data_IF_160762800553
#
_entry.id   IF_160762800553
#
_cell.length_a   1.000
_cell.length_b   1.000
_cell.length_c   1.000
_cell.angle_alpha   90.00
_cell.angle_beta   90.00
_cell.angle_gamma   90.00
#
_symmetry.space_group_name_H-M   'P 1'
#
loop_
_entity.id
_entity.type
_entity.pdbx_description
1 polymer ?
#
# COMPACT_ATOMS: atom_id res chain seq x y z
N UNK A 1 -58.76 18.39 -39.44
CA UNK A 1 -57.46 18.15 -39.15
C UNK A 1 -57.20 16.87 -40.03
N UNK A 2 -56.43 17.08 -41.24
CA UNK A 2 -55.99 15.93 -42.21
C UNK A 2 -54.82 15.15 -41.30
N UNK A 3 -55.19 13.26 -42.09
CA UNK A 3 -54.78 12.51 -41.19
C UNK A 3 -52.98 12.73 -41.52
N UNK A 4 -52.50 13.22 -42.38
CA UNK A 4 -51.01 13.49 -42.30
C UNK A 4 -50.78 14.49 -41.02
N UNK A 5 -51.18 15.18 -41.16
CA UNK A 5 -51.38 16.53 -39.79
C UNK A 5 -51.40 16.15 -38.75
N UNK A 6 -51.80 14.77 -38.10
CA UNK A 6 -52.15 13.80 -37.00
C UNK A 6 -50.73 12.97 -37.01
N UNK A 7 -50.62 12.40 -37.88
CA UNK A 7 -49.13 11.49 -37.88
C UNK A 7 -47.78 12.51 -37.90
N UNK A 8 -48.30 13.53 -38.26
CA UNK A 8 -46.81 14.71 -37.82
C UNK A 8 -46.87 15.22 -36.49
N UNK A 9 -47.92 15.26 -35.72
CA UNK A 9 -47.93 15.81 -34.10
C UNK A 9 -47.62 14.29 -33.72
N UNK A 10 -47.95 13.12 -34.07
CA UNK A 10 -47.90 11.94 -33.33
C UNK A 10 -45.83 11.61 -33.42
N UNK A 11 -45.65 11.98 -34.51
CA UNK A 11 -44.05 11.57 -34.49
C UNK A 11 -43.50 12.70 -33.34
N UNK A 12 -44.00 14.35 -33.55
CA UNK A 12 -43.34 15.23 -32.62
C UNK A 12 -43.30 14.79 -31.45
N UNK A 13 -44.70 13.93 -31.06
CA UNK A 13 -44.84 13.84 -29.48
C UNK A 13 -43.74 12.49 -29.30
N UNK A 14 -43.64 11.56 -30.05
CA UNK A 14 -43.05 10.19 -29.63
C UNK A 14 -41.63 10.60 -29.88
N UNK A 15 -40.73 11.78 -31.11
CA UNK A 15 -39.39 12.10 -30.51
C UNK A 15 -39.29 13.18 -29.28
N UNK A 16 -40.42 13.39 -29.19
CA UNK A 16 -40.08 14.29 -27.80
C UNK A 16 -40.29 13.62 -26.42
N UNK A 17 -40.90 12.40 -25.96
CA UNK A 17 -40.96 11.12 -25.28
C UNK A 17 -39.44 10.63 -24.94
N UNK A 18 -39.06 10.64 -26.19
CA UNK A 18 -37.66 9.24 -26.74
C UNK A 18 -36.66 10.34 -25.44
N UNK A 19 -36.20 11.23 -25.92
CA UNK A 19 -35.10 12.66 -25.46
C UNK A 19 -35.55 12.82 -24.61
N UNK A 20 -37.06 13.05 -23.50
CA UNK A 20 -36.90 13.03 -22.55
C UNK A 20 -36.46 11.76 -21.52
N UNK A 21 -36.89 10.93 -22.19
CA UNK A 21 -36.77 9.70 -21.33
C UNK A 21 -35.51 8.97 -21.44
N UNK A 22 -34.34 9.71 -22.70
CA UNK A 22 -32.83 9.57 -22.79
C UNK A 22 -32.05 10.19 -21.85
N UNK A 23 -32.62 12.10 -21.55
CA UNK A 23 -31.70 12.72 -20.59
C UNK A 23 -32.48 12.04 -19.37
N UNK A 24 -33.27 11.76 -19.01
CA UNK A 24 -33.93 11.19 -17.94
C UNK A 24 -33.08 9.79 -17.13
N UNK A 25 -32.06 9.19 -17.95
CA UNK A 25 -31.84 7.70 -18.03
C UNK A 25 -30.34 7.90 -18.04
N UNK A 26 -29.46 9.75 -18.80
CA UNK A 26 -28.34 9.81 -18.40
C UNK A 26 -28.17 10.70 -17.62
N UNK A 27 -28.97 11.34 -16.76
CA UNK A 27 -28.51 11.85 -15.53
C UNK A 27 -28.94 11.17 -14.34
N UNK A 28 -29.47 10.08 -14.44
CA UNK A 28 -29.72 8.91 -13.44
C UNK A 28 -28.17 7.67 -13.63
N UNK A 29 -27.91 7.50 -14.94
CA UNK A 29 -26.51 6.97 -14.99
C UNK A 29 -25.45 7.43 -14.17
N UNK A 30 -25.30 8.87 -14.71
CA UNK A 30 -24.18 10.38 -13.91
C UNK A 30 -24.17 10.22 -12.45
N UNK A 31 -25.62 10.45 -12.26
CA UNK A 31 -25.35 10.30 -10.81
C UNK A 31 -25.50 9.28 -10.06
N UNK A 32 -25.12 7.93 -10.58
CA UNK A 32 -25.09 6.96 -9.95
C UNK A 32 -23.57 6.19 -10.02
N UNK A 33 -22.69 6.84 -11.33
CA UNK A 33 -21.77 6.15 -11.53
C UNK A 33 -20.53 7.56 -10.72
N UNK A 34 -21.20 8.90 -10.10
CA UNK A 34 -20.79 9.56 -9.60
C UNK A 34 -20.50 9.13 -7.93
N UNK A 35 -21.49 8.65 -7.71
CA UNK A 35 -21.91 7.82 -6.06
C UNK A 35 -20.63 6.72 -6.15
N UNK A 36 -20.79 5.87 -7.02
CA UNK A 36 -19.63 4.74 -7.05
C UNK A 36 -18.37 5.08 -7.06
N UNK A 37 -17.81 5.98 -7.90
CA UNK A 37 -16.75 6.51 -8.12
C UNK A 37 -16.31 7.10 -6.75
N UNK A 38 -17.17 8.48 -6.11
CA UNK A 38 -17.25 8.69 -4.78
C UNK A 38 -16.55 7.71 -3.69
N UNK A 39 -17.59 6.41 -3.70
CA UNK A 39 -17.18 5.37 -2.69
C UNK A 39 -15.56 4.87 -3.41
N UNK A 40 -15.53 4.71 -4.22
CA UNK A 40 -14.22 4.02 -4.77
C UNK A 40 -13.33 4.62 -4.27
N UNK A 41 -13.33 6.12 -4.51
CA UNK A 41 -12.00 6.76 -4.19
C UNK A 41 -11.85 7.01 -2.78
N UNK A 42 -13.37 7.17 -2.04
CA UNK A 42 -13.06 7.09 -0.87
C UNK A 42 -12.35 6.36 0.29
N UNK A 43 -12.53 4.64 -0.40
CA UNK A 43 -11.71 3.26 -0.77
C UNK A 43 -10.40 3.13 -0.33
N UNK A 44 -10.09 3.79 -1.71
CA UNK A 44 -8.79 3.85 -1.85
C UNK A 44 -8.11 5.07 -1.05
N UNK A 45 -8.77 6.17 -0.68
CA UNK A 45 -7.86 6.75 0.28
C UNK A 45 -7.64 6.38 1.69
N UNK A 46 -8.93 5.29 2.00
CA UNK A 46 -8.32 4.26 3.19
C UNK A 46 -7.13 3.75 2.94
N UNK A 47 -7.19 2.92 1.76
CA UNK A 47 -6.30 1.99 1.97
C UNK A 47 -4.85 2.48 1.52
N UNK A 48 -4.65 3.68 0.69
CA UNK A 48 -3.55 4.45 0.66
C UNK A 48 -2.94 5.01 2.10
N UNK A 49 -3.74 5.08 2.53
CA UNK A 49 -3.49 5.62 4.46
C UNK A 49 -2.62 4.12 5.03
N UNK A 50 -3.45 3.47 4.89
CA UNK A 50 -2.88 2.14 5.50
C UNK A 50 -1.77 1.59 4.42
N UNK A 51 -1.67 1.86 3.67
CA UNK A 51 -0.34 1.84 2.95
C UNK A 51 0.61 2.44 2.70
N UNK A 52 0.47 4.05 3.09
CA UNK A 52 1.40 4.26 3.57
C UNK A 52 2.37 4.50 5.15
N UNK A 53 1.12 3.66 5.68
CA UNK A 53 1.59 3.63 7.44
C UNK A 53 2.31 2.70 7.63
N UNK A 54 2.16 1.66 6.43
CA UNK A 54 3.24 0.11 6.56
C UNK A 54 4.49 0.71 6.12
N UNK A 55 4.30 1.33 4.44
CA UNK A 55 5.79 2.07 4.23
C UNK A 55 6.54 2.87 4.78
N UNK A 56 6.22 3.44 5.49
CA UNK A 56 7.02 4.09 6.54
C UNK A 56 7.35 3.41 7.69
N UNK A 57 6.42 2.50 8.13
CA UNK A 57 7.48 1.33 9.43
C UNK A 57 8.05 0.98 8.48
N UNK A 58 8.08 0.42 7.11
CA UNK A 58 8.85 -0.53 6.50
C UNK A 58 10.66 0.29 6.29
N UNK A 59 10.53 1.56 5.72
CA UNK A 59 11.20 2.13 5.47
C UNK A 59 11.96 2.67 6.95
N UNK A 60 11.21 2.75 8.04
CA UNK A 60 11.92 3.07 9.51
C UNK A 60 12.93 1.62 9.69
N UNK A 61 12.32 0.75 9.74
CA UNK A 61 13.21 -0.60 9.83
C UNK A 61 14.26 -0.89 8.81
N UNK A 62 14.10 -0.01 7.58
CA UNK A 62 15.17 -0.67 6.64
C UNK A 62 16.79 0.60 7.30
N UNK A 63 16.30 1.39 7.88
CA UNK A 63 17.15 2.51 8.30
C UNK A 63 17.95 2.10 9.39
N UNK A 64 16.84 1.26 10.26
CA UNK A 64 17.61 0.80 11.70
C UNK A 64 18.66 -0.71 11.06
N UNK A 65 18.35 -1.17 10.34
CA UNK A 65 18.63 -2.31 10.03
C UNK A 65 19.91 -1.96 9.06
N UNK A 66 20.28 -1.08 8.66
CA UNK A 66 21.38 -0.49 7.85
C UNK A 66 22.45 0.34 9.06
N UNK A 67 21.55 0.63 10.56
CA UNK A 67 22.97 0.98 11.34
C UNK A 67 23.12 -0.34 12.28
N UNK A 68 22.58 -1.42 12.45
CA UNK A 68 22.85 -2.03 13.20
C UNK A 68 23.65 -2.68 12.08
N UNK A 69 23.86 -3.48 11.05
CA UNK A 69 24.22 -3.74 9.70
C UNK A 69 25.73 -3.51 10.42
N UNK A 70 26.16 -1.68 10.10
CA UNK A 70 27.24 -1.22 9.99
C UNK A 70 27.94 -1.09 11.07
N UNK A 71 27.39 -1.16 12.55
CA UNK A 71 27.95 -1.53 13.67
C UNK A 71 28.59 -3.00 13.85
N UNK A 72 27.70 -3.99 13.79
CA UNK A 72 27.88 -5.53 13.38
C UNK A 72 29.70 -5.48 12.45
N UNK A 73 29.09 -4.91 11.43
CA UNK A 73 30.48 -4.80 10.48
C UNK A 73 31.65 -3.99 11.20
N UNK A 74 31.40 -3.33 12.10
CA UNK A 74 33.00 -2.45 12.55
C UNK A 74 32.97 -3.09 13.76
N UNK A 75 32.00 -3.75 14.12
CA UNK A 75 32.99 -4.94 15.24
C UNK A 75 33.69 -6.43 15.17
N UNK A 76 33.21 -6.81 13.93
CA UNK A 76 33.80 -7.76 13.21
C UNK A 76 35.28 -6.95 12.60
N UNK A 77 35.22 -6.11 12.41
CA UNK A 77 36.37 -5.66 11.44
C UNK A 77 37.53 -4.83 12.73
N UNK A 78 36.82 -4.66 14.39
CA UNK A 78 37.89 -4.24 15.06
C UNK A 78 38.28 -5.55 15.98
N UNK A 79 37.23 -7.05 15.91
CA UNK A 79 37.95 -7.88 16.62
C UNK A 79 38.83 -8.71 15.54
N UNK A 80 38.77 -8.69 14.71
CA UNK A 80 39.67 -9.10 13.54
C UNK A 80 40.81 -8.66 13.45
N UNK A 81 40.97 -6.78 13.48
CA UNK A 81 42.31 -6.22 13.45
C UNK A 81 42.55 -5.97 14.96
N UNK A 82 42.24 -6.46 16.05
CA UNK A 82 43.02 -6.50 17.17
C UNK A 82 44.63 -6.91 17.46
N UNK A 83 45.12 -6.36 17.46
CA UNK A 83 47.09 -6.73 17.41
C UNK A 83 46.65 -7.86 18.48
N UNK A 84 46.05 -8.08 19.91
CA UNK A 84 45.90 -8.82 21.11
C UNK A 84 45.80 -10.00 20.75
N UNK A 85 44.78 -10.54 19.35
CA UNK A 85 44.34 -11.87 19.37
C UNK A 85 45.37 -12.45 18.01
N UNK A 86 45.87 -13.15 18.85
CA UNK A 86 46.86 -13.87 18.24
C UNK A 86 46.58 -15.26 18.00
N UNK A 87 45.69 -15.83 18.29
CA UNK A 87 45.59 -17.42 18.31
C UNK A 87 44.25 -17.44 17.35
N UNK A 88 44.17 -18.17 16.21
CA UNK A 88 42.94 -18.55 15.93
C UNK A 88 41.91 -19.42 16.54
N UNK A 89 41.39 -19.19 17.61
CA UNK A 89 40.32 -20.03 18.25
C UNK A 89 38.76 -18.91 18.29
N UNK A 90 38.17 -19.72 18.37
CA UNK A 90 36.41 -18.88 18.82
C UNK A 90 36.36 -18.79 20.08
N UNK A 91 36.94 -17.68 20.67
CA UNK A 91 36.69 -17.04 21.63
C UNK A 91 35.19 -16.77 21.80
N UNK A 92 34.80 -16.43 23.42
CA UNK A 92 33.72 -16.27 23.46
C UNK A 92 33.02 -14.93 22.80
N UNK A 93 33.98 -13.85 22.85
CA UNK A 93 33.49 -12.48 21.96
C UNK A 93 33.03 -12.90 20.14
N UNK A 94 33.96 -13.49 19.52
CA UNK A 94 33.21 -14.01 17.94
C UNK A 94 32.14 -14.82 18.44
N UNK A 95 31.74 -15.82 19.39
CA UNK A 95 30.03 -16.10 19.40
C UNK A 95 29.09 -15.25 19.53
N UNK A 96 29.67 -14.47 20.50
CA UNK A 96 28.82 -13.50 21.01
C UNK A 96 28.24 -12.39 19.50
N UNK A 97 29.36 -12.02 19.04
CA UNK A 97 29.45 -11.49 17.57
C UNK A 97 28.55 -12.29 16.70
N UNK A 98 28.37 -13.53 16.31
CA UNK A 98 28.14 -14.17 15.28
C UNK A 98 26.18 -14.15 15.85
N UNK A 99 26.66 -14.92 17.15
CA UNK A 99 25.02 -14.53 18.00
C UNK A 99 24.17 -13.29 17.56
N UNK A 100 24.92 -12.27 17.79
CA UNK A 100 24.24 -10.88 17.58
C UNK A 100 23.84 -10.29 16.30
N UNK A 101 24.71 -10.73 15.27
CA UNK A 101 24.26 -11.12 14.06
C UNK A 101 23.27 -11.64 13.57
N UNK A 102 23.12 -13.16 14.21
CA UNK A 102 21.84 -13.83 14.24
C UNK A 102 20.42 -13.08 14.61
N UNK A 103 20.50 -12.96 16.17
CA UNK A 103 19.45 -12.08 16.17
C UNK A 103 19.29 -10.87 15.64
N UNK A 104 19.84 -10.18 15.20
CA UNK A 104 19.26 -9.08 14.51
C UNK A 104 18.70 -9.26 12.91
N UNK A 105 18.95 -10.75 12.22
CA UNK A 105 18.87 -11.33 11.06
C UNK A 105 17.04 -11.48 11.63
N UNK A 106 17.36 -12.23 12.80
CA UNK A 106 15.74 -12.66 12.86
C UNK A 106 14.59 -11.95 13.90
N UNK A 107 15.44 -10.99 13.92
CA UNK A 107 14.66 -9.77 14.90
C UNK A 107 14.40 -8.42 13.88
N UNK A 108 14.22 -8.34 12.82
CA UNK A 108 13.83 -7.59 12.00
C UNK A 108 12.47 -6.53 12.23
N UNK A 109 12.88 -5.09 12.98
CA UNK A 109 11.37 -4.42 13.29
C UNK A 109 10.51 -4.45 12.39
N UNK A 110 9.14 -5.03 12.35
CA UNK A 110 8.43 -4.76 11.69
C UNK A 110 8.23 -6.27 9.74
N UNK A 111 9.09 -6.69 10.20
CA UNK A 111 9.19 -7.93 9.38
C UNK A 111 8.43 -9.08 10.31
N UNK A 112 9.27 -9.11 11.40
CA UNK A 112 9.25 -10.47 12.43
C UNK A 112 7.76 -10.21 12.98
N UNK A 113 7.43 -9.01 13.02
CA UNK A 113 5.91 -8.88 13.90
C UNK A 113 4.81 -9.65 13.45
N UNK A 114 4.32 -10.28 14.19
CA UNK A 114 2.93 -10.89 14.02
C UNK A 114 2.08 -10.06 13.13
N UNK A 115 1.19 -10.89 12.12
CA UNK A 115 0.37 -9.84 11.48
C UNK A 115 -0.84 -9.72 12.05
N UNK A 116 -1.19 -8.45 12.45
CA UNK A 116 -1.88 -8.24 13.66
C UNK A 116 -3.11 -8.37 12.64
N UNK A 117 -3.95 -9.10 12.72
CA UNK A 117 -4.94 -10.01 12.30
C UNK A 117 -6.16 -9.06 12.66
N UNK A 118 -6.41 -8.24 11.56
CA UNK A 118 -7.70 -7.04 12.40
C UNK A 118 -8.76 -7.85 12.33
N UNK A 119 -9.77 -7.57 13.70
CA UNK A 119 -10.83 -7.75 14.17
C UNK A 119 -12.04 -7.87 13.29
#
# INVERSE_FOLDING_TARGET
MTVKAKLLVLAVLLALFVVAFYADYLKGWYAHSEKVNSEHAAKNKKAEKVVATSEQKAAAASAEGKVIYRTIYRDVVKYVNDPNHTKCDFDDHAVQLRQRAIDAANNIPGFDEPAVQGK
#
